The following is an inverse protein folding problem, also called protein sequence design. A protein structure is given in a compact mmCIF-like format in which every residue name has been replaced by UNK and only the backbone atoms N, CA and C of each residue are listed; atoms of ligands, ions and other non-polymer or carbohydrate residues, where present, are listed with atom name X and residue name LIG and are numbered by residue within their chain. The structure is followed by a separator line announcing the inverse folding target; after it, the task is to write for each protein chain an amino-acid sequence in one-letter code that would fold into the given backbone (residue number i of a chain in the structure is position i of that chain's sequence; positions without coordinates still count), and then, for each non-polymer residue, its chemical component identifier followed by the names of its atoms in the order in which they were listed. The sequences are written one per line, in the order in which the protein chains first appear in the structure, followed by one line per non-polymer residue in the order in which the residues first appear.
data_IF_374607787838
#
_entry.id   IF_374607787838
#
_cell.length_a   1.000
_cell.length_b   1.000
_cell.length_c   1.000
_cell.angle_alpha   90.00
_cell.angle_beta   90.00
_cell.angle_gamma   90.00
#
_symmetry.space_group_name_H-M   'P 1'
#
loop_
_entity.id
_entity.type
_entity.pdbx_description
1 polymer ?
#
# COMPACT_ATOMS: atom_id res chain seq x y z
N UNK A 1 -4.27 -12.92 6.50
CA UNK A 1 -3.81 -13.93 5.31
C UNK A 1 -2.58 -14.18 4.57
N UNK A 2 -2.38 -13.27 4.02
CA UNK A 2 -1.02 -13.27 2.99
C UNK A 2 0.02 -13.06 3.67
N UNK A 3 -0.15 -12.05 4.64
CA UNK A 3 0.99 -11.72 5.86
C UNK A 3 1.52 -12.82 6.39
N UNK A 4 0.13 -13.63 7.00
CA UNK A 4 0.49 -14.22 8.26
C UNK A 4 1.53 -15.46 7.76
N UNK A 5 1.33 -16.09 6.57
CA UNK A 5 1.56 -16.92 5.64
C UNK A 5 3.14 -16.96 5.49
N UNK A 6 3.56 -15.62 5.24
CA UNK A 6 4.42 -15.07 4.60
C UNK A 6 5.57 -14.92 5.90
N UNK A 7 5.07 -14.81 7.48
CA UNK A 7 5.57 -14.70 8.68
C UNK A 7 5.74 -15.85 9.57
N UNK A 8 5.11 -16.87 8.70
CA UNK A 8 5.29 -18.70 9.37
C UNK A 8 6.19 -19.07 8.11
N UNK A 9 7.28 -18.65 7.33
CA UNK A 9 8.00 -18.64 6.73
C UNK A 9 7.29 -19.89 5.77
N UNK A 10 5.97 -19.93 5.39
CA UNK A 10 5.62 -20.77 4.05
C UNK A 10 6.15 -20.51 2.55
N UNK A 11 6.34 -19.28 2.51
CA UNK A 11 6.96 -19.58 0.45
C UNK A 11 7.37 -17.66 0.70
N UNK A 12 7.36 -17.45 -0.68
CA UNK A 12 7.77 -16.01 -1.09
C UNK A 12 6.03 -15.52 -1.68
N UNK A 13 6.18 -13.96 -1.34
CA UNK A 13 5.09 -13.51 -1.96
C UNK A 13 5.60 -12.01 -1.85
N UNK A 14 4.48 -11.25 -3.17
CA UNK A 14 4.77 -9.52 -3.00
C UNK A 14 3.63 -9.34 -2.27
N UNK A 15 4.28 -8.38 -1.28
CA UNK A 15 3.68 -7.45 -0.19
C UNK A 15 3.89 -5.78 -1.17
N UNK A 16 2.79 -5.30 -0.48
CA UNK A 16 2.93 -3.62 -0.39
C UNK A 16 4.08 -2.95 0.48
N UNK A 17 4.96 -1.97 0.09
CA UNK A 17 5.81 -2.08 0.62
C UNK A 17 6.07 -1.55 1.81
N UNK A 18 4.65 -0.79 2.81
CA UNK A 18 3.97 -0.23 3.55
C UNK A 18 3.55 -1.40 4.57
N UNK A 19 3.62 -2.58 4.35
CA UNK A 19 3.01 -4.07 4.89
C UNK A 19 5.04 -4.73 5.33
N UNK A 20 5.70 -4.55 4.24
CA UNK A 20 6.91 -5.26 4.37
C UNK A 20 7.90 -4.61 5.10
N UNK A 21 7.87 -3.49 5.06
CA UNK A 21 8.99 -2.39 5.82
C UNK A 21 9.40 -2.77 7.23
N UNK A 22 8.44 -2.84 7.83
CA UNK A 22 8.34 -3.34 9.44
C UNK A 22 9.21 -4.49 9.45
N UNK A 23 8.44 -5.56 8.80
CA UNK A 23 9.28 -6.62 8.75
C UNK A 23 11.02 -6.76 8.21
N UNK A 24 11.14 -6.02 7.18
CA UNK A 24 11.95 -6.07 6.64
C UNK A 24 13.10 -5.07 7.94
N UNK A 25 12.68 -3.79 8.11
CA UNK A 25 13.67 -3.26 9.30
C UNK A 25 13.76 -4.33 10.45
N UNK A 26 12.28 -4.78 10.88
CA UNK A 26 13.11 -6.21 11.98
C UNK A 26 13.65 -7.34 11.99
N UNK A 27 14.27 -7.21 10.94
CA UNK A 27 15.30 -8.46 10.05
C UNK A 27 14.78 -9.97 10.30
N UNK A 28 13.12 -9.24 10.07
CA UNK A 28 12.53 -10.97 10.14
C UNK A 28 11.92 -10.97 8.73
N UNK A 29 12.50 -10.85 7.62
CA UNK A 29 12.08 -10.73 6.17
C UNK A 29 13.39 -10.39 5.46
N UNK A 30 13.52 -10.74 4.11
CA UNK A 30 14.61 -10.46 3.29
C UNK A 30 13.71 -9.90 2.24
N UNK A 31 14.52 -8.59 1.78
CA UNK A 31 13.80 -8.06 0.16
C UNK A 31 14.28 -9.45 -1.02
N UNK A 32 13.47 -9.71 -1.28
CA UNK A 32 13.72 -10.11 -2.86
C UNK A 32 13.58 -9.91 -4.09
N UNK A 33 14.70 -10.01 -4.71
CA UNK A 33 15.27 -9.50 -6.64
C UNK A 33 15.12 -8.43 -6.02
N UNK A 34 15.68 -7.21 -5.59
CA UNK A 34 15.67 -6.07 -5.58
C UNK A 34 16.23 -5.32 -6.83
N UNK A 35 16.34 -6.30 -7.71
CA UNK A 35 16.90 -5.34 -9.34
C UNK A 35 15.30 -5.72 -10.33
N UNK A 36 14.56 -5.96 -9.70
CA UNK A 36 13.17 -6.56 -10.33
C UNK A 36 12.21 -6.16 -9.60
N UNK A 37 11.91 -4.99 -10.06
CA UNK A 37 10.43 -3.71 -9.24
C UNK A 37 9.48 -4.72 -10.00
N UNK A 38 8.49 -4.63 -8.90
CA UNK A 38 6.90 -5.10 -9.19
C UNK A 38 5.97 -3.90 -10.09
N UNK A 39 5.37 -4.16 -10.47
CA UNK A 39 4.46 -3.25 -11.48
C UNK A 39 4.10 -1.84 -10.32
N UNK A 40 3.83 -0.84 -9.96
CA UNK A 40 3.36 0.26 -9.14
C UNK A 40 2.29 0.12 -9.51
N UNK A 41 1.71 0.47 -8.23
CA UNK A 41 0.39 -0.21 -7.73
C UNK A 41 -0.25 1.01 -6.82
N UNK A 42 -1.32 1.81 -7.86
CA UNK A 42 -2.19 2.91 -7.22
C UNK A 42 -3.29 2.14 -6.45
N UNK A 43 -3.35 3.61 -5.41
CA UNK A 43 -4.56 3.25 -5.01
C UNK A 43 -5.61 4.82 -4.89
N UNK A 44 -7.01 4.47 -5.56
CA UNK A 44 -7.70 5.57 -5.93
C UNK A 44 -9.34 5.47 -4.95
N UNK A 45 -9.40 6.49 -4.56
CA UNK A 45 -11.20 6.83 -3.97
C UNK A 45 -12.09 7.38 -5.03
N UNK A 46 -12.82 6.21 -4.75
CA UNK A 46 -13.45 5.73 -5.79
C UNK A 46 -15.53 6.55 -5.04
N UNK A 47 -16.04 7.35 -5.94
CA UNK A 47 -17.39 7.91 -5.15
C UNK A 47 -17.76 8.43 -6.58
N UNK A 48 -19.52 7.63 -6.19
CA UNK A 48 -20.18 8.45 -7.30
C UNK A 48 -20.04 9.48 -7.69
N UNK A 49 -20.44 9.76 -9.03
CA UNK A 49 -20.13 11.10 -10.09
C UNK A 49 -21.90 11.79 -9.38
N UNK A 50 -21.75 12.59 -8.33
CA UNK A 50 -23.11 13.01 -8.03
C UNK A 50 -22.26 14.95 -8.65
N UNK A 51 -23.76 15.05 -9.13
CA UNK A 51 -23.72 16.91 -9.92
C UNK A 51 -23.11 17.72 -8.77
N UNK A 52 -23.15 17.29 -7.50
CA UNK A 52 -22.84 18.06 -6.09
C UNK A 52 -21.92 17.42 -5.03
N UNK A 53 -20.88 17.04 -5.15
CA UNK A 53 -19.83 16.45 -4.47
C UNK A 53 -19.83 17.29 -3.04
N UNK A 54 -20.70 16.42 -2.06
CA UNK A 54 -20.64 16.84 -0.77
C UNK A 54 -19.11 17.37 -0.11
N UNK A 55 -18.99 18.92 -0.11
CA UNK A 55 -17.78 19.55 0.76
C UNK A 55 -17.07 18.94 1.61
N UNK A 56 -17.91 17.81 2.67
CA UNK A 56 -17.46 16.80 3.37
C UNK A 56 -16.86 15.75 2.70
N UNK A 57 -17.03 15.60 1.87
CA UNK A 57 -16.65 14.18 1.13
C UNK A 57 -15.27 14.63 0.58
N UNK A 58 -15.33 15.58 0.03
CA UNK A 58 -13.92 16.02 -0.58
C UNK A 58 -13.02 17.12 0.27
N UNK A 59 -13.51 16.82 1.17
CA UNK A 59 -12.08 17.65 2.53
C UNK A 59 -12.01 16.15 3.43
N UNK A 60 -12.82 14.80 3.26
CA UNK A 60 -11.97 14.00 3.40
C UNK A 60 -11.12 13.04 2.71
N UNK A 61 -11.30 13.05 1.29
CA UNK A 61 -10.43 12.87 0.22
C UNK A 61 -9.06 13.68 -0.13
N UNK A 62 -9.36 14.81 0.28
CA UNK A 62 -8.12 15.91 0.64
C UNK A 62 -7.45 15.59 1.87
N UNK A 63 -7.60 15.18 2.52
CA UNK A 63 -7.53 14.65 3.79
C UNK A 63 -6.49 13.21 4.26
N UNK A 64 -7.28 12.23 3.22
CA UNK A 64 -6.92 10.94 2.87
C UNK A 64 -5.67 11.77 2.12
N UNK A 65 -5.79 11.94 1.22
CA UNK A 65 -4.47 12.65 0.37
C UNK A 65 -3.39 12.97 0.93
N UNK A 66 -3.24 13.49 2.00
CA UNK A 66 -2.21 14.40 2.60
C UNK A 66 -1.94 13.75 3.16
N UNK A 67 -2.68 12.44 4.04
CA UNK A 67 -2.29 11.52 5.13
C UNK A 67 -1.88 10.11 4.99
N UNK A 68 -1.95 10.18 3.80
CA UNK A 68 -1.65 8.75 3.00
C UNK A 68 -0.15 8.96 2.51
N UNK A 69 0.19 7.20 3.58
CA UNK A 69 2.22 7.73 3.14
C UNK A 69 2.35 7.60 1.72
N UNK A 70 3.50 8.01 1.52
CA UNK A 70 3.71 8.14 -0.34
C UNK A 70 3.96 6.56 -0.68
N UNK A 71 4.24 5.37 -0.07
CA UNK A 71 4.67 4.20 -0.19
C UNK A 71 3.04 3.44 -0.45
N UNK A 72 1.82 4.53 -0.45
CA UNK A 72 0.75 3.87 -1.15
C UNK A 72 0.38 4.18 -2.83
N UNK A 73 1.15 5.55 -3.08
CA UNK A 73 1.59 6.28 -4.46
C UNK A 73 1.87 5.36 -5.64
N UNK A 74 2.69 4.06 -5.68
CA UNK A 74 3.37 3.30 -6.69
C UNK A 74 4.39 2.85 -6.07
N UNK A 75 4.23 2.21 -5.01
CA UNK A 75 5.04 1.47 -4.81
C UNK A 75 5.62 -0.23 -5.44
N UNK A 76 6.64 -0.26 -5.61
CA UNK A 76 7.24 -1.14 -6.21
C UNK A 76 8.39 -2.00 -5.22
#
# INVERSE_FOLDING_TARGET
MLRDLLEAGLGIGALPSFLAAPAIAAGKRVHLLPDLPAAPRHVYAVYPTSRHLQPKVKAFVDFLADHLPAAMHGDC
#
